data_IF_681442026570
#
_entry.id   IF_681442026570
#
_cell.length_a   1.000
_cell.length_b   1.000
_cell.length_c   1.000
_cell.angle_alpha   90.00
_cell.angle_beta   90.00
_cell.angle_gamma   90.00
#
_symmetry.space_group_name_H-M   'P 1'
#
loop_
_entity.id
_entity.type
_entity.pdbx_description
1 polymer ?
#
# COMPACT_ATOMS: atom_id res chain seq x y z
N UNK A 1 30.58 34.90 -3.15
CA UNK A 1 30.08 34.03 -1.68
C UNK A 1 29.94 35.06 -1.13
N UNK A 2 28.15 34.57 -0.70
CA UNK A 2 27.45 35.29 0.55
C UNK A 2 27.80 35.04 1.69
N UNK A 3 28.79 34.32 2.40
CA UNK A 3 29.62 33.99 3.82
C UNK A 3 30.53 35.22 3.47
N UNK A 4 31.00 35.70 2.34
CA UNK A 4 32.32 36.91 2.47
C UNK A 4 31.48 37.81 2.38
N UNK A 5 30.46 38.00 1.93
CA UNK A 5 29.68 39.32 1.98
C UNK A 5 29.13 39.71 3.20
N UNK A 6 28.89 38.90 4.07
CA UNK A 6 27.99 39.10 5.17
C UNK A 6 29.30 39.35 6.25
N UNK A 7 30.40 38.41 6.36
CA UNK A 7 31.99 38.78 6.97
C UNK A 7 32.39 40.01 6.88
N UNK A 8 32.01 41.02 5.68
CA UNK A 8 32.57 41.92 4.76
C UNK A 8 31.44 43.60 5.92
N UNK A 9 29.82 42.76 5.62
CA UNK A 9 29.49 44.00 6.25
C UNK A 9 29.03 43.75 7.77
N UNK A 10 29.10 42.96 8.31
CA UNK A 10 29.30 42.73 9.39
C UNK A 10 30.87 43.58 9.91
N UNK A 11 31.68 44.14 9.71
CA UNK A 11 33.15 44.26 10.02
C UNK A 11 32.94 46.20 9.22
N UNK A 12 32.12 46.66 8.23
CA UNK A 12 32.06 47.66 7.44
C UNK A 12 30.64 48.59 8.44
N UNK A 13 29.50 47.61 8.23
CA UNK A 13 28.23 48.61 8.75
C UNK A 13 27.72 48.32 10.14
N UNK A 14 28.01 47.25 10.58
CA UNK A 14 27.54 46.12 11.60
C UNK A 14 26.64 45.11 11.40
N UNK A 15 26.27 44.37 12.69
CA UNK A 15 25.51 43.20 12.33
C UNK A 15 24.06 43.23 11.46
N UNK A 16 23.05 44.60 11.90
CA UNK A 16 21.82 44.62 11.31
C UNK A 16 21.79 44.86 9.85
N UNK A 17 23.15 45.78 9.43
CA UNK A 17 23.18 45.58 7.60
C UNK A 17 23.53 44.50 7.26
N UNK A 18 24.50 43.15 7.97
CA UNK A 18 24.70 42.30 7.38
C UNK A 18 23.24 41.25 7.83
N UNK A 19 22.31 41.04 8.39
CA UNK A 19 21.07 40.36 8.56
C UNK A 19 20.49 40.38 6.73
N UNK A 20 20.32 41.44 6.16
CA UNK A 20 20.17 41.57 4.92
C UNK A 20 20.54 40.53 4.11
N UNK A 21 21.30 39.89 4.42
CA UNK A 21 22.09 39.01 2.80
C UNK A 21 21.29 37.44 3.07
N UNK A 22 20.55 37.94 4.70
CA UNK A 22 19.48 36.26 4.94
C UNK A 22 18.79 36.16 3.70
N UNK A 23 18.31 37.49 3.29
CA UNK A 23 17.32 37.49 2.34
C UNK A 23 17.71 37.33 0.74
N UNK A 24 18.76 37.06 0.65
CA UNK A 24 19.40 36.60 -0.80
C UNK A 24 19.48 35.15 -0.89
N UNK A 25 19.35 34.62 0.36
CA UNK A 25 19.53 33.26 0.25
C UNK A 25 17.70 32.61 -0.29
N UNK A 26 17.33 32.11 -1.09
CA UNK A 26 16.66 31.87 -2.00
C UNK A 26 16.67 30.45 -3.20
N UNK A 27 16.00 29.86 -2.95
CA UNK A 27 15.61 27.80 -3.80
C UNK A 27 16.78 28.89 -5.15
N UNK A 28 16.59 30.16 -5.81
CA UNK A 28 17.44 30.20 -6.80
C UNK A 28 18.66 30.45 -7.17
N UNK A 29 18.98 30.20 -5.27
CA UNK A 29 20.47 30.02 -5.52
C UNK A 29 21.71 28.94 -5.64
N UNK A 30 21.97 28.49 -6.74
CA UNK A 30 22.92 27.83 -7.13
C UNK A 30 23.45 26.63 -5.85
N UNK A 31 24.01 27.23 -4.95
CA UNK A 31 24.56 26.43 -3.49
C UNK A 31 23.66 25.70 -2.89
N UNK A 32 22.67 26.24 -2.18
CA UNK A 32 21.42 26.20 -1.46
C UNK A 32 20.51 25.60 -2.34
N UNK A 33 20.66 25.09 -3.72
CA UNK A 33 19.52 24.26 -4.50
C UNK A 33 20.54 22.97 -4.49
N UNK A 34 21.90 22.90 -4.67
CA UNK A 34 22.47 21.84 -5.02
C UNK A 34 22.43 21.37 -3.66
N UNK A 35 22.57 21.93 -2.81
CA UNK A 35 22.56 21.64 -1.05
C UNK A 35 21.11 20.19 -1.05
N UNK A 36 19.73 20.97 -1.51
CA UNK A 36 18.84 20.67 -1.32
C UNK A 36 18.47 19.55 -2.32
N UNK A 37 19.03 19.52 -3.46
CA UNK A 37 18.71 18.28 -4.04
C UNK A 37 19.12 17.30 -3.81
N UNK A 38 20.82 17.46 -3.39
CA UNK A 38 21.72 16.05 -2.92
C UNK A 38 20.74 15.64 -1.39
N UNK A 39 19.99 16.69 -0.53
CA UNK A 39 19.45 15.94 0.57
C UNK A 39 18.21 14.74 0.43
N UNK A 40 17.52 15.79 -0.92
CA UNK A 40 16.61 14.70 -1.53
C UNK A 40 17.24 13.55 -2.33
N UNK A 41 17.94 13.41 -2.59
CA UNK A 41 18.40 12.12 -3.41
C UNK A 41 18.60 11.38 -2.06
N UNK A 42 19.09 12.06 -1.36
CA UNK A 42 19.71 10.72 -0.07
C UNK A 42 18.59 10.12 0.81
N UNK A 43 17.50 10.95 0.94
CA UNK A 43 15.93 10.64 1.38
C UNK A 43 15.71 9.64 0.35
N UNK A 44 15.43 9.89 -0.92
CA UNK A 44 15.14 8.60 -1.99
C UNK A 44 15.64 7.17 -1.69
N UNK A 45 16.95 7.72 -1.61
CA UNK A 45 18.17 6.22 -1.64
C UNK A 45 17.55 5.58 -0.17
N UNK A 46 17.08 6.19 0.81
CA UNK A 46 16.64 5.82 2.18
C UNK A 46 15.77 5.01 2.02
N UNK A 47 14.62 5.68 1.33
CA UNK A 47 13.29 5.55 0.95
C UNK A 47 13.31 3.88 0.17
N UNK A 48 14.29 3.78 -0.93
CA UNK A 48 14.14 2.78 -2.18
C UNK A 48 15.10 1.97 -1.42
N UNK A 49 16.10 1.60 -0.50
CA UNK A 49 16.46 0.30 0.50
C UNK A 49 15.85 -0.06 1.51
N UNK A 50 14.38 0.62 2.34
CA UNK A 50 12.84 0.02 2.87
C UNK A 50 12.53 -0.72 1.77
N UNK A 51 12.29 -0.48 0.50
CA UNK A 51 11.05 -1.35 -0.48
C UNK A 51 12.20 -2.43 -0.79
N UNK A 52 11.03 -3.49 -0.47
CA UNK A 52 11.56 -4.48 -1.03
C UNK A 52 11.88 -5.13 -2.69
N UNK A 53 12.91 -5.13 -2.80
CA UNK A 53 13.83 -5.11 -3.91
C UNK A 53 13.33 -6.43 -4.61
N UNK A 54 12.14 -6.86 -5.27
CA UNK A 54 11.62 -7.38 -5.86
C UNK A 54 12.74 -8.32 -6.81
N UNK A 55 13.22 -9.22 -6.45
CA UNK A 55 14.79 -9.56 -7.06
C UNK A 55 14.28 -10.64 -8.49
N UNK A 56 13.87 -10.15 -9.38
CA UNK A 56 14.43 -11.11 -10.41
C UNK A 56 15.95 -11.85 -10.56
N UNK A 57 16.44 -12.77 -9.73
CA UNK A 57 17.71 -13.43 -10.37
C UNK A 57 17.84 -14.91 -10.22
N UNK A 58 17.98 -15.55 -11.50
CA UNK A 58 18.02 -17.36 -11.47
C UNK A 58 19.52 -17.33 -10.30
N UNK A 59 19.99 -18.63 -10.29
CA UNK A 59 20.89 -19.35 -9.69
C UNK A 59 21.54 -19.42 -8.26
N UNK A 60 21.34 -20.39 -8.09
CA UNK A 60 21.78 -21.29 -6.97
C UNK A 60 22.29 -20.50 -5.23
N UNK A 61 21.57 -21.88 -4.34
CA UNK A 61 22.38 -21.93 -3.03
C UNK A 61 22.38 -21.35 -1.61
N UNK A 62 21.36 -22.42 -1.30
CA UNK A 62 21.44 -22.20 -0.09
C UNK A 62 20.61 -21.49 1.04
N UNK A 63 20.40 -22.30 2.79
CA UNK A 63 19.03 -21.87 3.07
C UNK A 63 19.05 -21.13 4.22
N UNK A 64 18.82 -19.62 4.19
CA UNK A 64 18.43 -19.16 5.69
C UNK A 64 16.49 -19.69 6.34
N UNK A 65 16.54 -20.14 6.75
CA UNK A 65 15.31 -20.59 7.24
C UNK A 65 14.41 -19.64 7.44
N UNK A 66 13.80 -19.50 6.80
CA UNK A 66 12.66 -18.21 6.20
C UNK A 66 11.22 -18.90 5.92
N UNK A 67 10.81 -18.70 7.77
CA UNK A 67 9.46 -18.79 8.02
C UNK A 67 8.82 -18.92 7.12
N UNK A 68 8.19 -20.25 7.17
CA UNK A 68 7.24 -20.75 6.15
C UNK A 68 6.60 -19.75 5.42
N UNK A 69 6.28 -18.99 4.72
CA UNK A 69 4.96 -18.16 4.26
C UNK A 69 3.67 -19.29 3.82
N UNK A 70 2.43 -19.04 4.45
CA UNK A 70 1.88 -20.39 4.00
C UNK A 70 1.95 -20.25 2.29
N UNK A 71 1.50 -21.37 1.70
CA UNK A 71 1.72 -21.25 0.25
C UNK A 71 0.95 -20.92 -0.36
N UNK A 72 0.88 -19.61 -1.56
CA UNK A 72 0.16 -18.74 -2.30
C UNK A 72 -1.19 -19.59 -2.54
N UNK A 73 -2.11 -19.79 -1.47
CA UNK A 73 -3.31 -20.47 -1.67
C UNK A 73 -3.90 -20.70 -3.03
N UNK A 74 -4.32 -21.57 -3.20
CA UNK A 74 -4.94 -22.04 -4.78
C UNK A 74 -5.88 -20.75 -5.04
N UNK A 75 -5.45 -19.73 -5.94
CA UNK A 75 -6.68 -18.95 -6.64
C UNK A 75 -8.06 -19.84 -6.18
N UNK A 76 -9.11 -18.91 -6.16
CA UNK A 76 -10.33 -19.61 -5.81
C UNK A 76 -11.13 -20.60 -7.42
N UNK A 77 -11.77 -22.04 -7.37
CA UNK A 77 -11.79 -22.60 -8.34
C UNK A 77 -12.71 -21.90 -9.49
N UNK A 78 -12.35 -22.10 -10.39
CA UNK A 78 -13.23 -21.69 -11.51
C UNK A 78 -14.41 -22.46 -11.46
N UNK A 79 -15.16 -23.61 -10.97
CA UNK A 79 -16.04 -24.20 -10.72
C UNK A 79 -16.89 -23.67 -9.88
N UNK A 80 -16.13 -23.09 -8.64
CA UNK A 80 -16.86 -22.27 -7.73
C UNK A 80 -17.11 -21.05 -8.03
N UNK A 81 -16.50 -20.19 -8.58
CA UNK A 81 -16.55 -18.83 -9.03
C UNK A 81 -17.56 -18.52 -10.17
N UNK A 82 -17.61 -19.56 -11.02
CA UNK A 82 -19.41 -20.24 -11.79
C UNK A 82 -20.79 -20.48 -11.20
N UNK A 83 -20.46 -20.73 -10.58
CA UNK A 83 -21.55 -21.11 -9.29
C UNK A 83 -22.05 -19.81 -8.04
N UNK A 84 -20.94 -18.78 -8.10
CA UNK A 84 -21.35 -18.17 -7.11
C UNK A 84 -22.65 -17.38 -8.02
N UNK A 85 -23.48 -16.73 -6.68
CA UNK A 85 -24.57 -15.45 -6.98
C UNK A 85 -23.79 -14.90 -7.86
N UNK A 86 -24.80 -13.72 -8.71
CA UNK A 86 -24.64 -12.87 -9.38
C UNK A 86 -25.70 -11.54 -9.13
N UNK A 87 -25.24 -10.45 -8.51
CA UNK A 87 -26.20 -9.38 -8.36
C UNK A 87 -25.47 -7.86 -9.69
N UNK A 88 -26.57 -8.00 -10.83
CA UNK A 88 -26.21 -7.19 -12.59
C UNK A 88 -24.99 -7.96 -12.72
N UNK A 89 -23.69 -7.28 -12.82
CA UNK A 89 -22.40 -7.50 -13.39
C UNK A 89 -21.18 -8.11 -11.89
N UNK A 90 -21.53 -8.26 -11.47
CA UNK A 90 -20.89 -8.67 -9.49
C UNK A 90 -21.48 -9.64 -8.88
N UNK A 91 -20.24 -10.18 -8.56
CA UNK A 91 -20.05 -11.88 -8.04
C UNK A 91 -20.22 -11.72 -6.77
N UNK A 92 -20.77 -12.21 -6.05
CA UNK A 92 -20.53 -12.61 -4.53
C UNK A 92 -19.44 -12.66 -3.67
N UNK A 93 -19.28 -11.88 -2.70
CA UNK A 93 -18.01 -11.77 -1.94
C UNK A 93 -18.40 -12.83 -0.95
N UNK A 94 -17.85 -13.88 -1.33
CA UNK A 94 -17.59 -15.02 -0.01
C UNK A 94 -16.87 -14.31 1.19
N UNK A 95 -16.08 -13.70 0.91
CA UNK A 95 -15.64 -13.39 2.16
C UNK A 95 -16.38 -12.35 3.36
N UNK A 96 -17.57 -11.69 2.97
CA UNK A 96 -18.84 -11.04 2.95
C UNK A 96 -19.62 -12.01 4.25
N UNK A 97 -19.85 -13.18 3.18
CA UNK A 97 -20.68 -13.73 3.86
C UNK A 97 -19.78 -14.87 5.59
N UNK A 98 -18.92 -15.23 5.49
CA UNK A 98 -17.45 -15.60 6.11
C UNK A 98 -18.36 -15.10 7.61
N UNK A 99 -17.53 -15.91 8.68
CA UNK A 99 -17.40 -15.60 10.35
C UNK A 99 -16.13 -14.24 9.92
N UNK A 100 -15.20 -14.23 9.06
CA UNK A 100 -14.40 -13.31 9.35
C UNK A 100 -14.63 -11.49 8.57
N UNK A 101 -15.75 -11.81 8.09
CA UNK A 101 -16.86 -10.92 7.13
C UNK A 101 -15.84 -9.76 6.28
N UNK A 102 -16.25 -8.71 5.09
CA UNK A 102 -15.44 -8.42 4.66
C UNK A 102 -15.23 -6.69 5.05
N UNK A 103 -14.25 -5.90 5.17
CA UNK A 103 -14.06 -4.89 5.77
C UNK A 103 -14.40 -4.11 4.68
N UNK A 104 -14.69 -4.37 3.62
CA UNK A 104 -15.05 -3.39 2.30
C UNK A 104 -14.38 -1.98 1.77
N UNK A 105 -14.57 -1.36 0.67
CA UNK A 105 -14.03 -0.21 0.24
C UNK A 105 -14.13 0.74 0.89
N UNK A 106 -14.81 0.79 2.18
CA UNK A 106 -15.06 1.78 2.89
C UNK A 106 -16.37 2.56 2.88
N UNK A 107 -17.52 1.79 1.74
CA UNK A 107 -18.93 2.49 1.93
C UNK A 107 -19.22 1.10 2.08
N UNK A 108 -20.28 1.51 2.85
CA UNK A 108 -21.29 -0.29 3.00
C UNK A 108 -21.79 -0.62 1.90
N UNK A 109 -21.76 -2.00 1.79
CA UNK A 109 -22.65 -2.94 0.52
C UNK A 109 -21.51 -3.12 -0.29
N UNK A 110 -19.77 -2.38 -0.27
CA UNK A 110 -18.91 -2.57 -1.24
C UNK A 110 -17.88 -3.20 -1.18
N UNK A 111 -17.66 -4.35 -1.61
CA UNK A 111 -16.29 -5.07 -1.58
C UNK A 111 -15.31 -4.41 -1.82
N UNK A 112 -14.06 -4.47 -1.41
CA UNK A 112 -12.33 -3.99 -2.30
C UNK A 112 -12.38 -4.53 -3.56
N UNK A 113 -13.57 -5.30 -4.12
CA UNK A 113 -12.71 -5.95 -5.37
C UNK A 113 -14.56 -5.14 -6.24
N UNK A 114 -14.05 -4.29 -7.53
CA UNK A 114 -14.96 -4.32 -8.36
C UNK A 114 -16.02 -4.67 -8.86
N UNK A 115 -15.48 -6.17 -8.87
CA UNK A 115 -16.15 -7.05 -9.28
C UNK A 115 -17.42 -8.19 -8.66
N UNK A 116 -17.00 -7.64 -7.14
CA UNK A 116 -17.68 -8.25 -5.76
C UNK A 116 -18.93 -7.37 -5.48
N UNK A 117 -19.93 -7.89 -5.44
CA UNK A 117 -20.78 -7.38 -4.04
C UNK A 117 -21.13 -7.92 -2.89
N UNK A 118 -21.40 -6.92 -2.27
CA UNK A 118 -22.22 -7.40 -0.57
C UNK A 118 -23.53 -7.74 -0.58
N UNK A 119 -24.30 -9.04 -0.70
CA UNK A 119 -25.58 -9.05 -0.64
C UNK A 119 -26.13 -10.26 -0.16
N UNK A 120 -27.09 -10.30 -0.10
CA UNK A 120 -27.69 -11.56 0.43
C UNK A 120 -28.41 -12.65 -0.28
N UNK A 121 -27.86 -13.78 -0.83
CA UNK A 121 -28.10 -14.52 -1.54
C UNK A 121 -29.42 -15.35 -1.38
N UNK A 122 -30.61 -15.27 -2.46
CA UNK A 122 -31.99 -16.32 -1.82
C UNK A 122 -31.64 -17.80 -2.00
N UNK A 123 -30.27 -18.31 -2.48
CA UNK A 123 -29.59 -19.60 -2.40
C UNK A 123 -28.47 -19.70 -2.69
N UNK A 124 -27.45 -20.35 -1.75
CA UNK A 124 -26.14 -20.57 -1.72
C UNK A 124 -26.15 -21.89 -2.29
N UNK A 125 -25.36 -21.90 -3.30
CA UNK A 125 -24.81 -23.47 -3.97
C UNK A 125 -24.03 -24.36 -2.45
N UNK A 126 -24.11 -25.39 -2.58
CA UNK A 126 -23.61 -26.41 -1.50
C UNK A 126 -21.90 -26.32 -1.87
N UNK A 127 -21.71 -26.21 -2.71
CA UNK A 127 -19.95 -26.36 -3.32
C UNK A 127 -19.40 -25.07 -2.82
N UNK A 128 -20.01 -23.74 -3.21
CA UNK A 128 -19.89 -22.67 -2.55
C UNK A 128 -19.60 -22.69 -0.83
N UNK A 129 -20.89 -23.10 -0.56
CA UNK A 129 -21.10 -23.27 1.42
C UNK A 129 -19.71 -24.18 1.67
N UNK A 130 -19.29 -24.92 0.94
CA UNK A 130 -18.32 -25.91 1.72
C UNK A 130 -17.07 -25.26 1.29
N UNK A 131 -16.72 -24.47 -0.19
CA UNK A 131 -15.35 -23.65 -0.06
C UNK A 131 -15.62 -22.61 0.68
N UNK A 132 -16.34 -21.80 1.54
CA UNK A 132 -16.67 -20.99 2.24
C UNK A 132 -15.94 -21.37 3.44
N UNK A 133 -16.65 -22.93 4.08
CA UNK A 133 -16.13 -23.37 5.06
C UNK A 133 -14.52 -23.78 5.57
N UNK A 134 -14.37 -24.07 4.29
CA UNK A 134 -12.83 -24.79 4.16
C UNK A 134 -11.89 -23.49 3.98
N UNK A 135 -12.28 -22.37 3.29
CA UNK A 135 -11.53 -21.54 3.07
C UNK A 135 -11.32 -19.78 3.81
N UNK A 136 -12.68 -19.90 4.48
CA UNK A 136 -12.90 -18.23 5.41
C UNK A 136 -13.18 -18.61 6.42
N UNK A 137 -13.50 -20.12 7.14
CA UNK A 137 -13.96 -20.50 8.50
C UNK A 137 -15.43 -20.57 8.81
N UNK A 138 -16.29 -20.76 7.63
CA UNK A 138 -17.50 -20.67 7.41
C UNK A 138 -18.46 -19.87 7.49
N UNK A 139 -19.67 -19.87 7.65
CA UNK A 139 -20.70 -18.43 7.49
C UNK A 139 -20.72 -17.67 8.62
N UNK A 140 -20.50 -16.93 8.54
CA UNK A 140 -21.13 -16.09 9.83
C UNK A 140 -22.65 -16.29 10.74
N UNK A 141 -22.79 -16.14 11.59
CA UNK A 141 -24.23 -16.37 12.17
C UNK A 141 -25.38 -15.75 11.42
N UNK A 142 -25.24 -14.63 10.93
CA UNK A 142 -25.66 -14.02 10.34
C UNK A 142 -26.74 -14.75 9.07
N UNK A 143 -25.75 -15.55 8.59
CA UNK A 143 -25.64 -16.57 7.13
C UNK A 143 -25.86 -17.43 7.22
N UNK A 144 -26.26 -18.04 9.04
CA UNK A 144 -26.47 -19.70 9.27
C UNK A 144 -27.16 -20.27 8.29
N UNK A 145 -28.60 -19.68 8.00
CA UNK A 145 -29.84 -20.59 7.33
C UNK A 145 -29.42 -20.47 5.73
N UNK A 146 -28.27 -20.01 5.09
CA UNK A 146 -27.86 -20.53 3.75
C UNK A 146 -27.29 -21.81 3.16
#
# INVERSE_FOLDING_TARGET
MKLCKFRGLVLSDGLSAAGRVQAEFCLQDGLLSELLYDQQKAQLAALTQHMPRKSTASGTSQPVERSVRPPKQPGTPATVLRKLPTEGTQSLCMKYLSKGGCSGGGAPGKCFSNKRAHFRPTHLPGEVRDYIATRFGGLAPEFADL
#
